data_IF_758482788871
#
_entry.id   IF_758482788871
#
_cell.length_a   1.000
_cell.length_b   1.000
_cell.length_c   1.000
_cell.angle_alpha   90.00
_cell.angle_beta   90.00
_cell.angle_gamma   90.00
#
_symmetry.space_group_name_H-M   'P 1'
#
loop_
_entity.id
_entity.type
_entity.pdbx_description
1 polymer ?
#
# COMPACT_ATOMS: atom_id res chain seq x y z
N UNK A 1 -23.07 31.48 11.94
CA UNK A 1 -22.76 30.21 12.33
C UNK A 1 -21.69 30.09 10.92
N UNK A 2 -20.46 29.32 11.56
CA UNK A 2 -18.98 29.04 10.40
C UNK A 2 -19.30 28.21 10.31
N UNK A 3 -19.79 27.43 9.13
CA UNK A 3 -19.12 25.85 9.14
C UNK A 3 -17.83 25.95 9.10
N UNK A 4 -17.52 25.43 9.75
CA UNK A 4 -15.72 24.79 10.00
C UNK A 4 -15.89 23.19 8.89
N UNK A 5 -15.73 23.60 7.89
CA UNK A 5 -15.03 22.45 6.64
C UNK A 5 -14.52 21.34 7.86
N UNK A 6 -15.97 20.06 8.20
CA UNK A 6 -14.44 19.19 9.05
C UNK A 6 -13.47 18.67 8.00
N UNK A 7 -12.60 18.79 9.64
CA UNK A 7 -11.17 18.31 9.09
C UNK A 7 -11.11 17.32 8.23
N UNK A 8 -10.73 16.83 7.14
CA UNK A 8 -10.00 15.59 6.25
C UNK A 8 -8.56 15.50 6.04
N UNK A 9 -8.39 14.16 6.65
CA UNK A 9 -6.94 13.75 6.74
C UNK A 9 -6.78 13.00 5.29
N UNK A 10 -5.58 12.98 5.05
CA UNK A 10 -5.59 12.74 3.51
C UNK A 10 -4.37 11.40 3.78
N UNK A 11 -5.10 10.41 2.76
CA UNK A 11 -3.79 9.27 2.82
C UNK A 11 -4.13 8.92 1.04
N UNK A 12 -2.82 7.91 0.36
CA UNK A 12 -2.90 7.62 -0.17
C UNK A 12 -2.27 5.64 -0.47
N UNK A 13 -3.33 5.10 -1.62
CA UNK A 13 -3.36 4.06 -1.67
C UNK A 13 -1.97 3.48 -2.26
N UNK A 14 -0.95 2.74 -1.64
CA UNK A 14 0.55 2.10 -2.27
C UNK A 14 -0.06 0.93 -2.49
N UNK A 15 -0.09 0.94 -3.99
CA UNK A 15 -0.51 -1.37 -4.49
C UNK A 15 0.84 -1.74 -4.05
N UNK A 16 1.11 -2.90 -3.50
CA UNK A 16 2.08 -3.83 -2.79
C UNK A 16 2.04 -4.63 -4.44
N UNK A 17 3.39 -5.01 -4.93
CA UNK A 17 3.01 -5.22 -6.43
C UNK A 17 4.88 -5.62 -7.09
N UNK A 18 4.82 -7.07 -8.03
CA UNK A 18 6.20 -7.21 -8.25
C UNK A 18 6.74 -6.24 -8.88
N UNK A 19 8.02 -6.37 -9.11
CA UNK A 19 9.02 -5.43 -10.22
C UNK A 19 8.84 -3.61 -9.84
N UNK A 20 8.39 -3.58 -8.65
CA UNK A 20 8.23 -2.37 -8.09
C UNK A 20 9.30 -1.99 -6.91
N UNK A 21 10.33 -1.08 -7.26
CA UNK A 21 11.07 -0.66 -5.98
C UNK A 21 10.73 0.54 -5.22
N UNK A 22 10.53 0.23 -4.04
CA UNK A 22 9.95 1.11 -2.63
C UNK A 22 10.73 1.95 -2.27
N UNK A 23 11.20 2.97 -2.48
CA UNK A 23 12.34 3.78 -1.86
C UNK A 23 11.99 5.13 -1.13
N UNK A 24 12.42 4.43 0.01
CA UNK A 24 11.65 6.10 1.20
C UNK A 24 13.47 6.69 2.18
N UNK A 25 12.87 8.33 1.27
CA UNK A 25 14.06 9.43 2.12
C UNK A 25 13.59 9.79 3.28
N UNK A 26 13.67 9.33 4.47
CA UNK A 26 13.84 9.94 6.16
C UNK A 26 13.95 11.46 6.02
N UNK A 27 14.65 11.91 5.03
CA UNK A 27 14.93 13.67 5.18
C UNK A 27 14.08 14.01 4.56
N UNK A 28 13.64 13.89 3.46
CA UNK A 28 12.85 14.29 2.63
C UNK A 28 10.50 14.21 3.03
N UNK A 29 11.16 13.38 3.65
CA UNK A 29 9.74 12.49 3.90
C UNK A 29 9.58 11.69 2.41
N UNK A 30 10.00 11.44 1.72
CA UNK A 30 9.24 11.14 0.30
C UNK A 30 9.65 9.43 0.12
N UNK A 31 8.45 8.75 0.14
CA UNK A 31 7.86 7.34 -0.64
C UNK A 31 7.95 7.98 -2.03
N UNK A 32 9.04 6.78 -2.68
CA UNK A 32 8.92 6.93 -4.37
C UNK A 32 8.81 5.26 -4.60
N UNK A 33 7.56 5.05 -5.49
CA UNK A 33 7.01 3.98 -6.08
C UNK A 33 8.41 3.98 -7.41
N UNK A 34 9.06 3.19 -7.77
CA UNK A 34 9.90 3.20 -8.64
C UNK A 34 9.84 2.18 -9.96
N UNK A 35 9.73 2.54 -11.15
CA UNK A 35 9.92 0.96 -12.56
C UNK A 35 9.89 1.45 -13.87
N UNK A 36 11.72 1.06 -14.13
CA UNK A 36 12.03 1.32 -15.13
C UNK A 36 12.19 3.26 -15.20
N UNK A 37 11.69 3.73 -16.06
CA UNK A 37 11.77 5.38 -16.46
C UNK A 37 10.46 5.98 -15.83
N UNK A 38 8.97 5.11 -14.79
CA UNK A 38 7.84 5.35 -14.14
C UNK A 38 8.84 5.65 -12.52
N UNK A 39 7.85 6.74 -12.32
CA UNK A 39 7.97 6.68 -11.04
C UNK A 39 7.38 8.18 -10.41
N UNK A 40 7.22 7.71 -8.85
CA UNK A 40 5.58 8.13 -8.57
C UNK A 40 6.26 8.28 -7.21
N UNK A 41 5.98 9.69 -6.45
CA UNK A 41 6.87 9.94 -5.45
C UNK A 41 5.51 10.49 -4.17
N UNK A 42 5.24 10.12 -3.11
CA UNK A 42 4.28 10.17 -2.06
C UNK A 42 5.10 10.85 -0.74
N UNK A 43 4.63 12.28 -0.76
CA UNK A 43 5.05 13.10 0.57
C UNK A 43 4.64 12.35 1.81
N UNK A 44 5.17 11.70 2.92
CA UNK A 44 4.69 11.12 3.66
C UNK A 44 4.24 12.50 5.27
N UNK A 45 2.84 12.60 5.40
CA UNK A 45 2.74 13.43 6.32
C UNK A 45 2.94 13.14 7.70
N UNK A 46 2.66 14.17 8.65
CA UNK A 46 2.59 13.87 10.05
C UNK A 46 1.38 12.74 10.67
N UNK A 47 0.80 12.37 9.95
CA UNK A 47 -0.14 11.79 11.18
C UNK A 47 0.13 10.19 11.00
N UNK A 48 -0.42 8.86 12.14
CA UNK A 48 -0.63 8.13 11.70
C UNK A 48 -1.04 7.40 10.61
N UNK A 49 -0.13 6.25 9.86
CA UNK A 49 -0.65 5.40 8.87
C UNK A 49 -1.98 4.19 9.19
N UNK A 50 -2.63 4.29 8.12
CA UNK A 50 -3.94 3.54 8.20
C UNK A 50 -3.30 1.87 8.68
N UNK A 51 -2.50 1.65 7.07
CA UNK A 51 -1.84 0.25 7.78
C UNK A 51 -0.81 0.95 8.52
N UNK A 52 -0.25 -0.40 9.34
CA UNK A 52 0.89 -0.33 10.49
C UNK A 52 1.24 -1.44 10.79
N UNK A 53 3.05 -1.74 11.86
CA UNK A 53 3.12 -2.38 11.54
C UNK A 53 2.87 -3.03 12.92
N UNK A 54 3.21 -3.95 13.59
CA UNK A 54 3.19 -4.30 15.06
C UNK A 54 3.59 -5.90 14.96
N UNK A 55 4.35 -5.53 16.24
CA UNK A 55 5.40 -7.00 16.98
C UNK A 55 4.43 -7.54 17.27
N UNK A 56 4.60 -8.88 17.38
CA UNK A 56 3.76 -10.29 17.63
C UNK A 56 4.59 -11.40 18.47
N UNK A 57 3.94 -12.33 18.84
CA UNK A 57 3.93 -13.33 19.20
C UNK A 57 3.77 -14.72 18.66
N UNK A 58 4.24 -15.89 18.11
CA UNK A 58 3.88 -17.09 17.69
C UNK A 58 3.60 -17.64 18.82
N UNK A 59 2.83 -18.92 18.38
CA UNK A 59 2.76 -20.21 19.53
C UNK A 59 3.45 -20.40 20.28
N UNK A 60 4.57 -20.90 19.49
CA UNK A 60 6.02 -20.96 19.94
C UNK A 60 7.00 -19.50 20.46
N UNK A 61 6.38 -18.69 20.76
CA UNK A 61 6.91 -18.10 21.41
C UNK A 61 8.13 -16.90 20.44
N UNK A 62 8.31 -17.48 19.58
CA UNK A 62 9.00 -16.37 18.24
C UNK A 62 8.20 -15.15 17.98
N UNK A 63 9.25 -14.03 18.49
CA UNK A 63 8.55 -12.69 17.68
C UNK A 63 9.10 -12.79 15.95
N UNK A 64 7.62 -11.76 16.03
CA UNK A 64 7.67 -11.71 14.23
C UNK A 64 6.86 -10.23 13.85
N UNK A 65 7.34 -9.52 13.08
CA UNK A 65 6.57 -7.83 12.81
C UNK A 65 5.51 -8.66 11.68
N UNK A 66 4.08 -8.23 11.56
CA UNK A 66 3.02 -8.10 10.98
C UNK A 66 2.41 -6.87 10.53
N UNK A 67 2.47 -6.30 9.50
CA UNK A 67 1.82 -5.61 8.62
C UNK A 67 0.19 -5.41 8.61
N UNK A 68 -0.69 -4.72 9.36
CA UNK A 68 -2.19 -4.84 9.59
C UNK A 68 -2.57 -4.15 8.74
N UNK A 69 -4.03 -3.98 8.57
CA UNK A 69 -5.15 -3.51 7.57
C UNK A 69 -4.36 -2.43 5.93
N UNK A 70 -4.25 -3.87 6.00
CA UNK A 70 -3.73 -4.04 3.75
C UNK A 70 -5.10 -4.03 3.74
N UNK A 71 -5.66 -2.63 2.71
CA UNK A 71 -6.53 -3.04 2.08
C UNK A 71 -6.38 -3.50 0.69
N UNK A 72 -7.77 -4.04 0.22
CA UNK A 72 -8.08 -5.05 -0.62
C UNK A 72 -9.09 -3.95 -1.51
N UNK A 73 -8.19 -3.57 -2.60
CA UNK A 73 -9.28 -2.83 -3.82
C UNK A 73 -9.63 -3.80 -4.98
N UNK A 74 -11.14 -4.04 -4.96
CA UNK A 74 -11.92 -5.15 -5.59
C UNK A 74 -12.20 -4.02 -6.91
N UNK A 75 -12.73 -4.61 -8.26
CA UNK A 75 -12.99 -3.77 -9.44
C UNK A 75 -11.71 -3.22 -9.81
N UNK A 76 -10.28 -3.24 -9.68
CA UNK A 76 -9.45 -2.90 -10.15
C UNK A 76 -8.13 -3.96 -10.28
N UNK A 77 -7.66 -3.70 -11.52
CA UNK A 77 -6.41 -4.24 -11.87
C UNK A 77 -4.75 -3.16 -11.62
N UNK A 78 -3.69 -3.96 -11.78
CA UNK A 78 -2.95 -2.27 -12.02
C UNK A 78 -2.41 -2.62 -13.54
N UNK A 79 -1.95 -1.94 -14.27
CA UNK A 79 -1.05 -1.98 -14.97
C UNK A 79 0.85 -1.81 -14.26
N UNK A 80 1.17 -2.88 -14.22
CA UNK A 80 2.20 -3.06 -14.35
C UNK A 80 3.80 -1.90 -14.55
N UNK A 81 3.38 -1.48 -15.93
CA UNK A 81 4.35 -0.84 -16.03
C UNK A 81 4.16 1.04 -16.17
N UNK A 82 2.99 1.52 -16.05
CA UNK A 82 2.59 2.75 -15.69
C UNK A 82 2.56 2.48 -14.19
N UNK A 83 2.24 1.60 -13.61
CA UNK A 83 1.91 1.95 -12.03
C UNK A 83 0.61 2.50 -11.53
N UNK A 84 -0.29 2.47 -12.58
CA UNK A 84 -1.60 3.35 -12.56
C UNK A 84 -2.68 2.14 -12.51
N UNK A 85 -3.87 2.52 -11.57
CA UNK A 85 -4.97 1.52 -11.17
C UNK A 85 -5.72 1.71 -12.39
N UNK A 86 -6.19 0.54 -12.98
CA UNK A 86 -7.41 0.50 -14.05
C UNK A 86 -8.51 -0.07 -13.59
N UNK A 87 -9.62 0.60 -13.40
CA UNK A 87 -10.72 -0.05 -12.96
C UNK A 87 -11.69 -0.99 -14.52
N UNK A 88 -11.77 -1.92 -13.57
CA UNK A 88 -12.03 -3.18 -14.09
C UNK A 88 -13.32 -3.83 -14.44
N UNK A 89 -13.40 -3.13 -13.95
CA UNK A 89 -15.54 -3.65 -12.86
C UNK A 89 -15.92 -5.02 -12.85
N UNK A 90 -14.60 -5.93 -12.71
CA UNK A 90 -14.72 -7.67 -12.53
C UNK A 90 -14.76 -7.37 -10.81
N UNK A 91 -15.42 -7.88 -10.65
CA UNK A 91 -15.57 -7.92 -8.76
C UNK A 91 -14.36 -9.11 -8.46
N UNK A 92 -13.52 -9.53 -9.29
CA UNK A 92 -12.93 -10.78 -8.84
C UNK A 92 -11.80 -10.28 -8.92
N UNK A 93 -11.57 -9.13 -9.82
CA UNK A 93 -9.94 -8.15 -9.98
C UNK A 93 -9.96 -7.66 -8.07
N UNK A 94 -8.58 -7.55 -7.87
CA UNK A 94 -8.64 -6.59 -6.99
C UNK A 94 -6.73 -6.38 -6.86
N UNK A 95 -6.40 -5.41 -6.43
CA UNK A 95 -5.36 -5.02 -5.98
C UNK A 95 -5.10 -5.21 -4.68
N UNK A 96 -4.00 -5.49 -4.26
CA UNK A 96 -3.74 -5.31 -2.68
C UNK A 96 -2.38 -4.23 -2.24
N UNK A 97 -2.73 -3.46 -1.19
CA UNK A 97 -1.90 -2.42 -0.82
C UNK A 97 -2.45 -1.60 0.71
N UNK A 98 -0.94 -0.88 1.08
CA UNK A 98 -1.15 -0.30 1.95
C UNK A 98 -1.59 0.85 1.85
N UNK A 99 -2.36 1.79 3.27
CA UNK A 99 -3.43 2.89 3.24
C UNK A 99 -2.17 3.92 3.94
N UNK A 100 -0.96 4.24 3.57
CA UNK A 100 -0.36 5.82 4.07
C UNK A 100 -0.98 7.47 4.57
N UNK A 101 -0.58 8.34 5.44
CA UNK A 101 -0.71 9.42 5.58
C UNK A 101 -0.22 10.29 4.70
N UNK A 102 -0.87 10.81 3.81
CA UNK A 102 0.27 11.83 2.64
C UNK A 102 -0.64 12.30 1.69
N UNK A 103 0.39 12.62 0.73
CA UNK A 103 0.32 13.25 -0.15
C UNK A 103 0.60 13.07 -1.41
N UNK A 104 -0.09 13.18 -2.36
CA UNK A 104 0.58 12.65 -3.97
C UNK A 104 1.47 14.04 -4.38
N UNK A 105 2.85 13.57 -4.12
CA UNK A 105 3.79 14.93 -4.98
C UNK A 105 4.01 14.77 -6.46
N UNK A 106 4.23 13.64 -7.07
CA UNK A 106 4.66 13.34 -8.42
C UNK A 106 3.71 12.35 -9.55
N UNK A 107 3.48 12.37 -9.96
CA UNK A 107 2.17 11.61 -11.14
C UNK A 107 2.98 11.45 -12.14
N UNK A 108 3.37 10.01 -12.79
CA UNK A 108 3.90 10.15 -13.94
C UNK A 108 2.99 10.06 -15.24
N UNK A 109 2.18 11.09 -15.39
CA UNK A 109 1.00 11.53 -15.85
C UNK A 109 0.00 10.73 -16.04
N UNK A 110 -0.13 10.18 -14.87
CA UNK A 110 -1.05 9.47 -13.70
C UNK A 110 -2.31 10.02 -13.42
N UNK A 111 -3.79 9.88 -13.47
CA UNK A 111 -4.77 10.91 -12.64
C UNK A 111 -4.81 10.19 -11.07
N UNK A 112 -5.05 11.14 -10.65
CA UNK A 112 -5.67 10.81 -9.23
C UNK A 112 -6.90 10.52 -9.31
N UNK A 113 -8.00 9.59 -8.52
CA UNK A 113 -9.00 9.37 -7.95
C UNK A 113 -9.28 9.82 -6.59
N UNK A 114 -10.30 10.60 -6.12
CA UNK A 114 -10.29 10.66 -4.50
C UNK A 114 -11.63 10.20 -4.19
N UNK A 115 -11.57 9.56 -2.66
CA UNK A 115 -12.73 8.79 -2.02
C UNK A 115 -12.43 9.29 -0.60
N UNK A 116 -13.51 9.96 -0.27
CA UNK A 116 -13.98 10.43 1.00
C UNK A 116 -15.01 9.63 2.17
N UNK A 117 -14.08 9.42 2.88
CA UNK A 117 -15.22 8.48 3.74
C UNK A 117 -15.53 9.26 4.93
N UNK A 118 -16.16 9.06 6.04
CA UNK A 118 -16.75 9.49 7.44
C UNK A 118 -15.50 8.50 7.96
N UNK A 119 -15.06 8.94 8.88
CA UNK A 119 -14.59 7.91 9.80
C UNK A 119 -14.79 7.10 10.49
N UNK A 120 -16.16 6.94 10.56
CA UNK A 120 -16.87 5.74 11.04
C UNK A 120 -17.27 4.55 9.85
N UNK A 121 -16.75 4.81 8.89
CA UNK A 121 -17.04 4.04 7.73
C UNK A 121 -15.79 3.59 7.35
N UNK A 122 -15.16 4.11 7.62
CA UNK A 122 -13.42 3.45 7.02
C UNK A 122 -13.24 1.97 7.40
N UNK A 123 -13.61 1.49 8.76
CA UNK A 123 -12.96 0.18 8.86
C UNK A 123 -14.30 -0.64 8.59
N UNK A 124 -15.33 -0.22 8.57
CA UNK A 124 -16.65 -0.87 8.61
C UNK A 124 -16.99 -1.50 6.98
N UNK A 125 -17.00 -0.21 5.93
CA UNK A 125 -16.68 -0.43 4.51
C UNK A 125 -15.31 -0.60 3.89
N UNK A 126 -14.27 -0.09 4.33
CA UNK A 126 -12.99 -0.56 3.45
C UNK A 126 -12.69 -2.28 3.73
N UNK A 127 -12.44 -3.42 3.09
CA UNK A 127 -12.26 -4.31 2.52
C UNK A 127 -10.75 -4.39 2.98
N UNK A 128 -10.09 -4.46 5.38
CA UNK A 128 -8.95 -4.59 5.08
C UNK A 128 -8.90 -6.06 5.57
N UNK A 129 -7.41 -6.64 5.27
CA UNK A 129 -6.98 -8.32 5.89
C UNK A 129 -6.27 -7.90 7.25
N UNK A 130 -5.89 -8.66 8.00
CA UNK A 130 -5.23 -8.32 9.32
C UNK A 130 -5.37 -7.15 9.98
N UNK A 131 -7.09 -7.01 9.87
CA UNK A 131 -7.73 -6.00 10.60
C UNK A 131 -7.47 -5.72 12.05
N UNK A 132 -6.40 -4.20 12.31
CA UNK A 132 -5.89 -3.92 13.63
C UNK A 132 -6.85 -2.45 13.77
N UNK A 133 -7.66 -2.20 14.93
CA UNK A 133 -8.11 -1.00 15.54
C UNK A 133 -7.21 0.25 14.87
N UNK A 134 -8.24 1.31 14.47
CA UNK A 134 -6.96 2.50 13.86
C UNK A 134 -7.70 3.58 14.90
N UNK A 135 -7.45 4.47 15.51
CA UNK A 135 -8.34 5.41 16.06
C UNK A 135 -8.50 7.26 15.52
N UNK A 136 -9.56 7.09 14.34
CA UNK A 136 -9.54 8.24 13.33
C UNK A 136 -9.79 9.72 13.94
N UNK A 137 -9.65 10.56 13.99
CA UNK A 137 -9.79 12.08 14.36
C UNK A 137 -11.47 12.43 13.52
N UNK A 138 -10.81 12.48 12.36
CA UNK A 138 -11.25 13.26 11.17
C UNK A 138 -11.55 12.60 9.99
N UNK A 139 -12.21 12.63 8.84
CA UNK A 139 -13.08 11.95 8.23
C UNK A 139 -11.72 11.88 7.23
N UNK A 140 -11.91 10.92 5.90
CA UNK A 140 -10.63 10.48 5.36
C UNK A 140 -10.95 10.76 4.14
N UNK A 141 -9.70 11.29 3.28
CA UNK A 141 -9.47 11.00 1.88
C UNK A 141 -8.12 10.59 1.60
N UNK A 142 -9.36 9.12 0.61
CA UNK A 142 -8.16 8.37 0.33
C UNK A 142 -7.90 8.73 -1.91
N UNK A 143 -6.65 8.86 -1.87
CA UNK A 143 -6.04 9.19 -3.12
C UNK A 143 -5.24 7.75 -3.85
N UNK A 144 -6.39 7.74 -5.09
CA UNK A 144 -5.69 6.42 -5.74
C UNK A 144 -5.13 6.93 -7.25
N UNK A 145 -4.15 6.27 -7.18
CA UNK A 145 -3.48 6.54 -8.50
C UNK A 145 -3.81 5.85 -9.95
N UNK A 146 -4.20 6.20 -10.51
CA UNK A 146 -5.22 5.80 -11.60
C UNK A 146 -5.09 5.68 -13.08
N UNK A 147 -5.22 5.44 -13.88
CA UNK A 147 -5.38 5.26 -15.55
C UNK A 147 -6.44 4.71 -16.33
N UNK A 148 -6.59 5.69 -17.70
CA UNK A 148 -7.78 5.26 -18.09
C UNK A 148 -7.00 4.97 -19.47
N UNK A 149 -7.15 3.36 -19.44
CA UNK A 149 -6.52 2.31 -20.68
C UNK A 149 -8.19 1.32 -21.11
N UNK A 150 -8.08 1.01 -22.10
CA UNK A 150 -8.80 0.01 -22.45
C UNK A 150 -8.82 -1.43 -21.56
N UNK A 151 -9.82 -1.84 -20.67
CA UNK A 151 -9.52 -3.22 -20.20
C UNK A 151 -9.57 -4.29 -21.01
N UNK A 152 -8.57 -4.95 -20.35
CA UNK A 152 -8.02 -6.10 -20.99
C UNK A 152 -8.31 -7.42 -20.25
N UNK A 153 -7.52 -8.43 -20.71
CA UNK A 153 -7.54 -9.57 -20.06
C UNK A 153 -6.47 -9.40 -18.30
N UNK A 154 -7.12 -9.81 -17.60
CA UNK A 154 -5.92 -9.34 -16.58
C UNK A 154 -5.69 -10.67 -16.54
N UNK A 155 -4.44 -10.72 -15.20
CA UNK A 155 -3.45 -11.55 -15.05
C UNK A 155 -3.43 -11.89 -13.72
N UNK A 156 -3.54 -12.86 -12.82
CA UNK A 156 -3.22 -13.18 -11.42
C UNK A 156 -1.80 -13.17 -11.40
N UNK A 157 -1.09 -12.28 -10.15
CA UNK A 157 0.03 -11.81 -9.94
C UNK A 157 0.24 -12.07 -8.35
N UNK A 158 1.29 -13.00 -7.84
CA UNK A 158 1.92 -13.15 -6.22
C UNK A 158 2.97 -12.44 -6.14
N UNK A 159 3.66 -12.03 -5.17
CA UNK A 159 4.98 -11.66 -4.69
C UNK A 159 5.69 -12.80 -4.16
N UNK A 160 5.61 -14.08 -5.07
CA UNK A 160 6.02 -15.33 -4.26
C UNK A 160 7.17 -15.37 -4.31
N UNK A 161 8.01 -15.85 -3.16
CA UNK A 161 9.62 -16.11 -3.14
C UNK A 161 9.61 -17.66 -3.00
N UNK A 162 10.29 -18.37 -4.39
CA UNK A 162 10.58 -19.83 -3.90
C UNK A 162 12.06 -19.73 -3.42
N UNK A 163 13.14 -18.86 -3.46
CA UNK A 163 14.24 -18.97 -2.93
C UNK A 163 14.50 -17.90 -2.41
N UNK A 164 16.28 -18.12 -1.34
CA UNK A 164 16.97 -17.00 -0.92
C UNK A 164 17.44 -16.24 -1.38
N UNK A 165 17.82 -16.02 -2.87
CA UNK A 165 18.02 -15.22 -4.05
C UNK A 165 17.21 -14.25 -3.92
N UNK A 166 15.82 -14.73 -4.20
CA UNK A 166 14.49 -13.74 -4.82
C UNK A 166 14.22 -13.01 -3.18
N UNK A 167 14.73 -14.03 -2.00
CA UNK A 167 14.36 -13.14 -0.74
C UNK A 167 15.40 -11.48 -0.71
N UNK A 168 16.23 -12.18 -1.42
CA UNK A 168 17.01 -10.62 -0.75
C UNK A 168 17.08 -9.95 -2.14
N UNK A 169 16.29 -10.09 -3.13
CA UNK A 169 15.83 -9.08 -3.98
C UNK A 169 14.42 -8.43 -3.34
N UNK A 170 13.66 -9.35 -2.93
CA UNK A 170 12.70 -8.46 -2.78
C UNK A 170 12.32 -7.77 -1.49
N UNK A 171 13.27 -8.24 -0.49
CA UNK A 171 13.68 -6.89 0.83
C UNK A 171 14.35 -5.68 -0.07
N UNK A 172 15.26 -5.76 -1.32
CA UNK A 172 15.52 -4.35 -1.79
C UNK A 172 14.22 -4.22 -2.35
N UNK A 173 13.51 -4.57 -3.34
CA UNK A 173 12.89 -3.78 -3.52
C UNK A 173 11.74 -3.53 -2.54
N UNK A 174 11.27 -3.89 -1.29
CA UNK A 174 10.40 -3.14 -0.24
C UNK A 174 11.30 -2.73 0.59
N UNK A 175 12.59 -2.41 0.30
CA UNK A 175 13.07 -1.77 1.11
C UNK A 175 13.04 -0.25 2.07
N UNK A 176 12.23 0.77 1.13
CA UNK A 176 11.10 1.76 1.59
C UNK A 176 10.22 1.64 2.36
N UNK A 177 9.85 0.68 2.17
CA UNK A 177 7.88 0.08 3.50
C UNK A 177 8.68 -0.31 4.51
N UNK A 178 9.82 -0.90 4.44
CA UNK A 178 10.84 -1.37 5.83
C UNK A 178 11.28 -0.07 6.03
N UNK A 179 11.56 0.86 5.96
CA UNK A 179 12.09 2.22 6.22
C UNK A 179 11.06 2.93 6.95
N UNK A 180 10.12 2.87 6.23
CA UNK A 180 8.80 3.89 6.59
C UNK A 180 8.33 3.42 7.97
N UNK A 181 8.34 2.23 7.72
CA UNK A 181 8.07 1.31 9.51
C UNK A 181 8.87 1.54 10.31
N UNK A 182 10.36 2.06 10.43
CA UNK A 182 11.17 1.74 10.77
C UNK A 182 11.48 0.56 11.65
N UNK A 183 11.40 -0.49 10.86
CA UNK A 183 12.11 -1.98 11.03
C UNK A 183 13.01 -2.32 10.74
N UNK A 184 14.28 -2.64 12.35
CA UNK A 184 15.71 -2.23 12.05
C UNK A 184 15.99 -3.83 11.89
N UNK A 185 14.95 -4.85 12.68
CA UNK A 185 15.59 -5.71 13.16
C UNK A 185 15.74 -7.16 11.54
N UNK A 186 16.87 -7.64 11.17
CA UNK A 186 17.13 -8.84 10.10
C UNK A 186 16.01 -9.81 10.05
N UNK A 187 15.72 -10.14 11.10
CA UNK A 187 15.20 -11.55 11.20
C UNK A 187 13.64 -10.88 11.30
N UNK A 188 13.43 -9.58 11.86
CA UNK A 188 11.95 -9.53 11.68
C UNK A 188 11.68 -8.89 10.33
N UNK A 189 12.79 -8.17 9.70
CA UNK A 189 12.46 -7.77 7.86
C UNK A 189 12.23 -9.53 7.41
N UNK A 190 12.72 -10.70 7.83
CA UNK A 190 13.00 -11.81 6.78
C UNK A 190 11.14 -12.23 6.86
N UNK A 191 10.74 -12.36 8.40
CA UNK A 191 9.77 -12.67 8.52
C UNK A 191 8.74 -12.17 8.33
N UNK A 192 8.57 -10.25 7.78
CA UNK A 192 7.69 -9.80 7.41
C UNK A 192 7.64 -9.63 5.74
N UNK A 193 9.15 -10.11 5.01
CA UNK A 193 8.65 -10.42 3.57
C UNK A 193 8.60 -11.69 3.22
N UNK A 194 8.88 -12.80 4.09
CA UNK A 194 7.64 -14.22 3.93
C UNK A 194 5.74 -14.35 4.40
N UNK A 195 5.95 -13.59 5.23
CA UNK A 195 4.43 -13.00 5.54
C UNK A 195 4.05 -11.89 4.17
N UNK A 196 4.14 -11.33 3.58
CA UNK A 196 3.86 -10.28 2.61
C UNK A 196 4.16 -10.81 1.00
N UNK A 197 4.90 -12.30 0.98
CA UNK A 197 5.06 -13.18 -0.26
C UNK A 197 3.75 -13.89 0.02
N UNK A 198 3.49 -14.67 1.14
CA UNK A 198 2.26 -15.28 1.50
C UNK A 198 0.89 -14.55 0.93
N UNK A 199 0.58 -13.73 1.25
CA UNK A 199 -0.56 -12.87 1.37
C UNK A 199 -0.81 -12.13 0.46
N UNK A 200 0.28 -11.22 -0.48
CA UNK A 200 0.31 -10.22 -1.03
C UNK A 200 0.26 -10.85 -2.85
N UNK A 201 -0.65 -10.94 -3.57
CA UNK A 201 -1.30 -11.69 -4.90
C UNK A 201 -2.35 -10.05 -5.59
N UNK A 202 -2.36 -9.72 -6.28
CA UNK A 202 -3.56 -8.63 -7.13
C UNK A 202 -2.76 -9.35 -8.59
N UNK A 203 -4.71 -8.33 -9.22
CA UNK A 203 -4.35 -8.87 -11.02
C UNK A 203 -3.64 -7.48 -11.28
N UNK A 204 -2.74 -7.74 -12.47
CA UNK A 204 -2.56 -7.21 -13.71
C UNK A 204 -2.52 -6.85 -14.95
N UNK A 205 -2.84 -6.18 -15.79
CA UNK A 205 -3.54 -5.84 -17.05
C UNK A 205 -2.57 -4.88 -18.12
#
# INVERSE_FOLDING_TARGET
MASGTAEVDEYVFVPLVNDVNYEYNKQTQILTLKKGDTSISIKIGSGEHISKTEGKRSRNNNKYVEIHNILVLTGYAIDEDSLGLVQTLDPCDYVKGILINGEIASLAGLSKQEITLSKAEVMNKLYFIRKSNVNLKNNIKINLITESKPVRKTNYRSLKIDNKNEMEEFKNKIKGIIDLYDIQNSEDINNLVEKLSDIINYYSI
#
